data_IF_737567706727
#
_entry.id   IF_737567706727
#
_cell.length_a   1.000
_cell.length_b   1.000
_cell.length_c   1.000
_cell.angle_alpha   90.00
_cell.angle_beta   90.00
_cell.angle_gamma   90.00
#
_symmetry.space_group_name_H-M   'P 1'
#
loop_
_entity.id
_entity.type
_entity.pdbx_description
1 polymer ?
#
# COMPACT_ATOMS: atom_id res chain seq x y z
N UNK A 1 -10.63 16.49 5.53
CA UNK A 1 -9.39 15.66 6.36
C UNK A 1 -8.05 16.88 5.64
N UNK A 2 -7.16 17.77 6.41
CA UNK A 2 -5.99 18.29 5.44
C UNK A 2 -4.83 17.19 5.76
N UNK A 3 -3.91 16.80 5.25
CA UNK A 3 -3.04 16.42 5.31
C UNK A 3 -1.77 17.55 5.48
N UNK A 4 -0.73 17.77 6.21
CA UNK A 4 0.14 18.83 6.29
C UNK A 4 0.76 18.68 5.67
N UNK A 5 1.73 19.08 5.12
CA UNK A 5 2.72 19.30 4.16
C UNK A 5 2.23 18.72 3.01
N UNK A 6 1.07 18.23 2.52
CA UNK A 6 0.97 17.70 1.12
C UNK A 6 1.18 18.83 -0.01
N UNK A 7 2.12 18.42 -0.81
CA UNK A 7 2.60 18.98 -2.13
C UNK A 7 1.13 19.15 -2.95
N UNK A 8 1.17 20.38 -3.36
CA UNK A 8 0.06 20.87 -4.35
C UNK A 8 -0.45 19.86 -5.83
N UNK A 9 0.53 18.84 -6.12
CA UNK A 9 0.63 18.09 -6.99
C UNK A 9 1.10 16.72 -6.85
N UNK A 10 0.67 15.54 -7.40
CA UNK A 10 1.22 14.30 -7.46
C UNK A 10 2.42 14.17 -8.36
N UNK A 11 3.30 14.82 -9.11
CA UNK A 11 3.72 15.07 -10.30
C UNK A 11 4.18 13.77 -10.29
N UNK A 12 3.74 13.21 -11.95
CA UNK A 12 4.40 12.06 -12.25
C UNK A 12 3.67 10.67 -12.28
N UNK A 13 2.32 10.85 -10.65
CA UNK A 13 1.22 9.62 -10.53
C UNK A 13 0.52 9.95 -11.72
N UNK A 14 0.20 8.78 -12.01
CA UNK A 14 -1.24 8.51 -12.86
C UNK A 14 -2.40 7.40 -12.24
N UNK A 15 -2.95 7.83 -12.18
CA UNK A 15 -3.92 6.92 -11.06
C UNK A 15 -5.29 6.16 -12.37
N UNK A 16 -5.01 5.49 -12.96
CA UNK A 16 -6.22 5.02 -13.78
C UNK A 16 -6.92 5.62 -13.19
N UNK A 17 -8.36 5.51 -13.98
CA UNK A 17 -9.77 6.19 -14.28
C UNK A 17 -10.55 4.71 -13.73
N UNK A 18 -10.17 3.53 -13.55
CA UNK A 18 -10.99 2.27 -12.92
C UNK A 18 -10.91 2.29 -11.21
N UNK A 19 -9.92 3.22 -10.85
CA UNK A 19 -9.21 3.60 -9.36
C UNK A 19 -9.93 4.66 -9.10
N UNK A 20 -9.82 5.82 -9.70
CA UNK A 20 -10.29 7.09 -9.84
C UNK A 20 -11.14 7.87 -8.15
N UNK A 21 -12.37 7.03 -8.37
CA UNK A 21 -13.34 6.61 -7.86
C UNK A 21 -13.07 6.15 -6.15
N UNK A 22 -11.67 5.17 -6.34
CA UNK A 22 -11.39 4.64 -5.04
C UNK A 22 -10.08 5.12 -4.39
N UNK A 23 -9.85 5.63 -4.69
CA UNK A 23 -8.47 5.92 -4.18
C UNK A 23 -7.98 7.66 -4.29
N UNK A 24 -7.71 8.15 -2.86
CA UNK A 24 -7.23 9.69 -3.22
C UNK A 24 -5.62 9.34 -2.83
N UNK A 25 -4.74 10.03 -3.64
CA UNK A 25 -2.87 10.14 -3.81
C UNK A 25 -2.69 11.27 -3.12
N UNK A 26 -2.15 11.33 -2.03
CA UNK A 26 -1.19 12.50 -1.35
C UNK A 26 0.16 12.46 -1.43
N UNK A 27 1.18 13.04 -2.05
CA UNK A 27 2.60 13.14 -1.25
C UNK A 27 3.18 14.04 -0.38
N UNK A 28 3.57 13.91 0.31
CA UNK A 28 4.58 15.21 1.45
C UNK A 28 5.82 15.24 1.00
N UNK A 29 6.66 14.40 0.01
CA UNK A 29 7.71 14.62 -0.08
C UNK A 29 8.15 14.32 -1.40
N UNK A 30 8.91 14.98 -2.27
CA UNK A 30 9.39 14.76 -3.75
C UNK A 30 9.39 12.95 -3.83
N UNK A 31 8.72 12.71 -4.49
CA UNK A 31 9.42 11.06 -5.45
C UNK A 31 10.43 11.18 -6.37
N UNK A 32 10.84 10.16 -6.03
CA UNK A 32 12.43 9.86 -7.07
C UNK A 32 11.61 9.23 -8.49
N UNK A 33 12.40 9.51 -9.73
CA UNK A 33 11.54 8.82 -10.69
C UNK A 33 11.25 7.38 -10.74
N UNK A 34 12.15 6.54 -10.30
CA UNK A 34 12.02 5.33 -10.16
C UNK A 34 10.57 4.65 -9.16
N UNK A 35 10.25 5.54 -7.76
CA UNK A 35 9.64 5.23 -7.27
C UNK A 35 7.98 6.04 -8.12
N UNK A 36 8.26 6.77 -8.61
CA UNK A 36 6.79 6.83 -9.53
C UNK A 36 6.37 6.44 -10.99
N UNK A 37 7.62 5.52 -11.28
CA UNK A 37 7.38 4.20 -12.51
C UNK A 37 6.63 3.24 -11.73
N UNK A 38 7.43 2.61 -10.31
CA UNK A 38 6.94 1.59 -9.85
C UNK A 38 5.44 2.18 -9.13
N UNK A 39 5.35 2.95 -8.54
CA UNK A 39 4.04 3.30 -8.34
C UNK A 39 3.11 3.13 -9.28
N UNK A 40 2.70 4.03 -10.71
CA UNK A 40 2.15 3.88 -11.75
C UNK A 40 2.27 2.24 -12.21
N UNK A 41 3.27 1.77 -12.03
CA UNK A 41 3.01 0.00 -12.34
C UNK A 41 2.49 -0.21 -10.98
N UNK A 42 2.07 -0.88 -9.92
CA UNK A 42 1.35 -0.84 -8.83
C UNK A 42 -0.21 -0.69 -9.08
N UNK A 43 -0.29 0.59 -9.60
CA UNK A 43 -1.83 1.47 -9.81
C UNK A 43 -2.34 1.00 -11.32
N UNK A 44 -1.45 0.40 -12.00
CA UNK A 44 -1.95 -0.18 -13.14
C UNK A 44 -2.63 -1.79 -12.79
N UNK A 45 -1.27 -2.31 -12.39
CA UNK A 45 -1.69 -3.82 -12.11
C UNK A 45 -2.75 -3.76 -11.11
N UNK A 46 -3.06 -3.32 -9.97
CA UNK A 46 -4.08 -3.43 -8.88
C UNK A 46 -5.19 -2.67 -10.00
N UNK A 47 -5.92 -2.09 -10.94
CA UNK A 47 -6.49 -1.76 -11.46
C UNK A 47 -6.99 -2.85 -12.29
N UNK A 48 -6.18 -3.71 -12.99
CA UNK A 48 -6.58 -4.75 -13.74
C UNK A 48 -7.02 -6.11 -12.91
N UNK A 49 -6.29 -5.88 -12.04
CA UNK A 49 -6.62 -7.26 -10.64
C UNK A 49 -8.07 -6.41 -10.14
N UNK A 50 -8.62 -5.64 -9.61
CA UNK A 50 -10.09 -5.31 -9.92
C UNK A 50 -10.95 -5.53 -10.84
N UNK A 51 -10.29 -5.35 -11.95
CA UNK A 51 -11.53 -5.82 -13.18
C UNK A 51 -11.99 -7.10 -13.26
N UNK A 52 -10.52 -7.81 -12.81
CA UNK A 52 -10.06 -9.48 -12.67
C UNK A 52 -11.24 -10.51 -11.47
N UNK A 53 -11.28 -9.51 -10.25
CA UNK A 53 -11.70 -9.96 -8.69
C UNK A 53 -11.93 -8.75 -8.20
N UNK A 54 -13.21 -8.46 -8.04
CA UNK A 54 -13.61 -7.75 -7.57
C UNK A 54 -13.25 -7.10 -6.04
N UNK A 55 -13.06 -5.92 -5.63
CA UNK A 55 -12.59 -5.56 -4.25
C UNK A 55 -13.84 -5.70 -3.28
N UNK A 56 -13.25 -6.43 -2.44
CA UNK A 56 -14.49 -6.86 -0.81
C UNK A 56 -15.19 -5.22 -0.44
N UNK A 57 -13.48 -4.55 0.27
CA UNK A 57 -14.04 -3.31 0.45
C UNK A 57 -14.67 -2.44 -0.76
N UNK A 58 -15.69 -1.37 -0.18
CA UNK A 58 -15.91 -0.48 -1.48
C UNK A 58 -15.69 0.77 -1.08
N UNK A 59 -14.95 1.21 0.02
CA UNK A 59 -14.81 2.79 0.52
C UNK A 59 -13.74 3.38 -0.13
N UNK A 60 -13.43 4.48 -0.51
CA UNK A 60 -12.50 5.25 -1.29
C UNK A 60 -10.83 5.16 0.36
N UNK A 61 -10.09 5.07 -0.17
CA UNK A 61 -9.06 5.06 0.49
C UNK A 61 -7.78 6.10 0.04
N UNK A 62 -6.96 6.71 1.12
CA UNK A 62 -6.09 7.71 0.39
C UNK A 62 -4.73 7.17 0.82
N UNK A 63 -3.89 6.78 -0.38
CA UNK A 63 -2.22 6.83 -0.57
C UNK A 63 -1.50 7.72 0.02
N UNK A 64 -0.62 7.72 0.90
CA UNK A 64 -0.03 9.10 1.84
C UNK A 64 1.09 8.54 1.38
N UNK A 65 1.98 8.99 0.68
CA UNK A 65 3.67 9.12 0.22
C UNK A 65 3.89 10.07 1.23
N UNK A 66 4.99 9.95 2.87
CA UNK A 66 5.40 10.44 3.26
C UNK A 66 7.37 10.60 3.63
N UNK A 67 7.72 11.34 3.81
CA UNK A 67 9.52 11.01 4.02
C UNK A 67 9.75 10.64 5.07
N UNK A 68 9.42 10.44 6.07
CA UNK A 68 9.75 9.71 7.01
C UNK A 68 7.95 8.82 7.58
N UNK A 69 8.21 8.47 9.45
CA UNK A 69 7.46 8.18 10.07
C UNK A 69 6.28 8.75 10.29
N UNK A 70 6.62 10.28 10.54
CA UNK A 70 5.19 11.42 11.23
C UNK A 70 4.17 11.56 9.81
N UNK A 71 3.38 11.28 10.48
CA UNK A 71 2.01 11.68 9.24
C UNK A 71 1.19 12.89 10.11
N UNK A 72 0.97 13.51 9.36
CA UNK A 72 0.18 14.98 10.85
C UNK A 72 -1.22 15.23 9.77
N UNK A 73 -2.15 15.05 10.27
CA UNK A 73 -3.80 15.57 9.52
C UNK A 73 -4.33 16.24 10.27
N UNK A 74 -5.64 17.25 9.82
CA UNK A 74 -6.34 17.88 10.49
C UNK A 74 -7.89 17.54 10.53
N UNK A 75 -8.77 18.26 10.90
CA UNK A 75 -10.38 17.64 10.16
C UNK A 75 -10.29 19.04 9.59
N UNK A 76 -11.46 19.69 8.88
CA UNK A 76 -11.59 20.96 7.75
C UNK A 76 -12.82 21.45 8.63
N UNK A 77 -13.21 21.31 9.93
CA UNK A 77 -14.20 22.49 10.83
C UNK A 77 -14.46 21.23 11.82
N UNK A 78 -15.47 20.97 11.99
CA UNK A 78 -16.60 21.12 13.62
C UNK A 78 -17.12 19.27 13.38
N UNK A 79 -16.25 18.89 12.78
CA UNK A 79 -16.79 17.41 12.44
C UNK A 79 -16.59 16.72 13.75
N UNK A 80 -17.70 16.03 13.85
CA UNK A 80 -18.05 14.86 15.45
C UNK A 80 -17.47 13.88 15.67
N UNK A 81 -17.17 13.19 13.74
CA UNK A 81 -16.18 12.03 13.75
C UNK A 81 -15.78 11.87 12.59
N UNK A 82 -15.02 11.13 11.99
CA UNK A 82 -14.73 10.62 10.27
C UNK A 82 -13.93 9.26 10.42
N UNK A 83 -14.17 8.18 9.49
CA UNK A 83 -13.68 7.22 8.76
C UNK A 83 -13.21 7.51 7.66
N UNK A 84 -11.56 7.12 7.73
CA UNK A 84 -10.96 6.66 6.99
C UNK A 84 -10.36 6.09 6.32
N UNK A 85 -10.22 4.91 5.59
CA UNK A 85 -9.07 3.94 5.01
C UNK A 85 -7.78 5.16 4.08
N UNK A 86 -6.69 4.59 5.23
CA UNK A 86 -5.72 5.27 4.72
C UNK A 86 -4.42 3.86 5.11
N UNK A 87 -3.62 4.49 3.24
CA UNK A 87 -2.35 3.52 3.09
C UNK A 87 -1.45 4.38 3.37
N UNK A 88 -0.20 4.00 4.25
CA UNK A 88 1.02 5.45 4.18
C UNK A 88 2.16 4.87 4.10
N UNK A 89 2.88 5.30 3.18
CA UNK A 89 4.25 4.93 2.96
C UNK A 89 5.20 5.54 3.44
N UNK A 90 6.75 5.14 4.12
CA UNK A 90 7.39 5.52 4.68
C UNK A 90 8.47 6.03 3.51
N UNK A 91 8.72 6.98 2.75
CA UNK A 91 9.96 6.85 1.39
C UNK A 91 11.03 6.53 2.22
N UNK A 92 11.82 7.20 3.22
CA UNK A 92 12.71 6.89 3.92
C UNK A 92 12.83 5.46 3.93
N UNK A 93 12.15 4.76 4.36
CA UNK A 93 12.05 3.14 4.82
C UNK A 93 12.95 2.32 3.27
N UNK A 94 12.11 2.79 2.16
CA UNK A 94 12.07 1.96 1.26
C UNK A 94 13.74 2.20 0.38
N UNK A 95 14.16 3.84 0.57
CA UNK A 95 15.40 4.26 0.12
C UNK A 95 16.36 3.47 0.93
N UNK A 96 16.49 3.27 2.59
CA UNK A 96 17.31 2.66 3.46
C UNK A 96 17.14 1.40 2.98
N UNK A 97 16.39 0.20 3.02
CA UNK A 97 16.44 -0.89 2.71
C UNK A 97 16.82 -0.82 1.32
N UNK A 98 16.84 -0.20 -0.04
CA UNK A 98 17.78 -0.86 -0.98
C UNK A 98 17.52 0.57 -1.87
N UNK A 99 18.73 1.15 -1.90
CA UNK A 99 18.12 2.39 -3.14
C UNK A 99 18.29 2.34 -4.83
N UNK A 100 17.50 2.74 -5.27
CA UNK A 100 16.89 2.61 -6.33
C UNK A 100 16.72 1.52 -6.55
N UNK A 101 15.78 0.32 -6.24
CA UNK A 101 15.15 -1.11 -6.35
C UNK A 101 14.19 -0.16 -6.24
N UNK A 102 13.16 -1.07 -8.09
CA UNK A 102 11.96 -0.31 -8.13
C UNK A 102 10.73 -1.59 -7.52
N UNK A 103 11.20 -2.95 -6.92
CA UNK A 103 10.24 -3.67 -6.99
C UNK A 103 9.71 -3.23 -5.11
N UNK A 104 10.51 -2.41 -4.37
CA UNK A 104 10.03 -2.45 -3.04
C UNK A 104 8.71 -1.07 -3.02
N UNK A 105 8.96 -0.36 -3.57
CA UNK A 105 7.92 0.72 -4.03
C UNK A 105 6.73 -0.08 -4.71
N UNK A 106 7.16 -1.01 -5.80
CA UNK A 106 5.52 -1.65 -6.36
C UNK A 106 4.98 -2.36 -5.41
N UNK A 107 5.79 -3.66 -4.96
CA UNK A 107 5.16 -4.86 -4.25
C UNK A 107 4.78 -4.21 -2.62
N UNK A 108 4.88 -2.85 -2.22
CA UNK A 108 4.01 -2.02 -0.62
C UNK A 108 3.03 -1.54 -1.25
N UNK A 109 2.94 -1.12 -2.96
CA UNK A 109 1.55 -0.47 -2.68
C UNK A 109 0.35 -1.50 -3.09
N UNK A 110 1.05 -3.08 -3.91
CA UNK A 110 0.36 -3.47 -3.95
C UNK A 110 -0.24 -4.32 -2.81
N UNK A 111 0.30 -4.15 -2.15
CA UNK A 111 0.36 -5.28 -0.46
C UNK A 111 -0.81 -4.20 0.12
N UNK A 112 -0.51 -3.26 0.87
CA UNK A 112 -1.31 -2.64 1.24
C UNK A 112 -2.72 -2.33 0.67
N UNK A 113 -2.67 -2.01 -0.64
CA UNK A 113 -4.16 -2.43 -1.55
C UNK A 113 -4.87 -3.08 -1.58
N UNK A 114 -3.81 -4.35 -1.39
CA UNK A 114 -4.89 -5.57 -1.13
C UNK A 114 -5.20 -6.13 0.33
N UNK A 115 -4.34 -5.52 1.40
CA UNK A 115 -4.90 -5.62 2.84
C UNK A 115 -6.27 -4.81 2.77
N UNK A 116 -6.37 -3.36 2.14
CA UNK A 116 -7.23 -2.40 2.47
C UNK A 116 -8.25 -2.64 1.28
N UNK A 117 -8.21 -3.14 0.43
CA UNK A 117 -9.50 -3.46 -0.82
C UNK A 117 -9.85 -4.87 -0.71
N UNK A 118 -9.16 -6.17 -0.33
CA UNK A 118 -9.89 -7.01 -0.40
C UNK A 118 -10.05 -7.82 1.29
N UNK A 119 -9.37 -6.60 1.91
CA UNK A 119 -9.68 -7.34 3.74
C UNK A 119 -9.07 -7.59 4.43
N UNK A 120 -7.73 -8.53 3.70
CA UNK A 120 -7.11 -9.60 4.33
C UNK A 120 -6.14 -9.24 5.55
N UNK A 121 -6.25 -9.69 6.25
CA UNK A 121 -5.10 -8.99 7.77
C UNK A 121 -4.42 -9.77 7.70
N UNK A 122 -3.93 -11.01 7.30
CA UNK A 122 -2.79 -11.73 7.77
C UNK A 122 -1.57 -11.32 6.73
N UNK A 123 -0.50 -10.91 7.12
CA UNK A 123 0.89 -10.86 6.05
C UNK A 123 1.51 -11.60 4.82
N UNK A 124 0.68 -13.14 5.77
CA UNK A 124 1.24 -14.21 4.55
C UNK A 124 0.49 -14.37 3.47
N UNK A 125 -0.67 -14.56 4.02
CA UNK A 125 -2.06 -14.26 2.81
C UNK A 125 -2.16 -13.05 1.92
N UNK A 126 -1.29 -11.97 2.17
CA UNK A 126 -1.79 -10.89 1.56
C UNK A 126 -0.59 -10.61 0.41
N UNK A 127 0.86 -11.28 0.90
CA UNK A 127 1.79 -11.56 -0.04
C UNK A 127 1.94 -12.31 -1.25
N UNK A 128 0.57 -14.05 -0.48
CA UNK A 128 0.24 -14.53 -1.20
C UNK A 128 -0.86 -14.15 -2.03
N UNK A 129 -1.33 -13.41 -2.04
CA UNK A 129 -2.26 -12.26 -2.94
C UNK A 129 -1.26 -11.52 -4.26
N UNK A 130 -0.12 -11.14 -3.78
CA UNK A 130 0.42 -10.25 -4.52
C UNK A 130 1.36 -10.95 -5.31
N UNK A 131 1.28 -12.10 -5.04
CA UNK A 131 2.55 -13.01 -5.91
C UNK A 131 1.90 -13.32 -6.96
N UNK A 132 -0.23 -13.99 -6.33
CA UNK A 132 -0.50 -14.24 -7.70
C UNK A 132 -1.26 -13.50 -8.44
N UNK A 133 -0.79 -11.76 -7.95
CA UNK A 133 -1.30 -10.77 -9.05
C UNK A 133 0.03 -10.46 -10.03
N UNK A 134 1.39 -10.24 -9.45
CA UNK A 134 2.47 -10.16 -9.98
C UNK A 134 2.56 -11.61 -10.99
N UNK A 135 2.15 -12.73 -10.63
CA UNK A 135 2.07 -13.89 -11.74
C UNK A 135 1.53 -13.53 -13.10
N UNK A 136 0.58 -12.99 -12.70
CA UNK A 136 -0.95 -12.84 -13.59
C UNK A 136 -0.45 -11.68 -14.58
N UNK A 137 0.35 -10.13 -13.61
CA UNK A 137 0.05 -9.18 -14.81
C UNK A 137 1.32 -9.15 -14.98
N UNK A 138 2.48 -9.57 -14.54
CA UNK A 138 3.83 -9.02 -14.92
C UNK A 138 4.59 -10.09 -15.06
N UNK A 139 4.62 -11.53 -14.29
CA UNK A 139 5.64 -12.49 -14.70
C UNK A 139 5.12 -13.49 -14.46
N UNK A 140 4.93 -14.32 -15.15
CA UNK A 140 4.16 -15.65 -15.00
C UNK A 140 5.00 -16.56 -13.96
N UNK A 141 6.43 -16.95 -14.11
CA UNK A 141 7.14 -17.77 -13.64
C UNK A 141 7.73 -17.52 -11.89
N UNK A 142 7.75 -15.60 -11.65
CA UNK A 142 7.88 -15.90 -10.60
C UNK A 142 7.55 -16.16 -9.10
N UNK A 143 8.35 -16.49 -8.43
CA UNK A 143 8.59 -17.24 -7.19
C UNK A 143 7.84 -16.72 -5.43
N UNK A 144 7.32 -17.06 -4.85
CA UNK A 144 7.43 -16.06 -3.90
C UNK A 144 8.25 -15.84 -3.07
N UNK A 145 9.52 -16.35 -3.03
CA UNK A 145 11.08 -16.16 -2.59
C UNK A 145 11.71 -15.04 -3.21
N UNK A 146 11.68 -14.77 -4.28
CA UNK A 146 11.94 -14.27 -5.45
C UNK A 146 10.88 -12.44 -5.14
N UNK A 147 9.77 -12.70 -4.97
CA UNK A 147 9.26 -11.29 -4.45
C UNK A 147 9.48 -11.27 -3.27
N UNK A 148 9.40 -11.81 -2.37
CA UNK A 148 9.71 -11.43 -0.54
C UNK A 148 10.77 -12.11 0.26
N UNK A 149 11.66 -11.78 -0.48
CA UNK A 149 12.87 -13.06 0.16
C UNK A 149 13.27 -12.62 1.17
N UNK A 150 13.58 -13.76 1.80
CA UNK A 150 13.62 -13.96 3.60
C UNK A 150 12.68 -14.00 4.80
N UNK A 151 11.10 -14.68 3.56
CA UNK A 151 9.97 -14.66 4.40
C UNK A 151 9.86 -15.90 5.39
N UNK A 152 9.68 -15.61 6.26
CA UNK A 152 9.16 -16.92 6.61
C UNK A 152 7.84 -17.35 6.99
N UNK A 153 7.28 -18.43 6.41
CA UNK A 153 5.50 -18.70 6.25
C UNK A 153 5.57 -19.40 7.67
N UNK A 154 6.50 -19.70 8.13
CA UNK A 154 6.67 -20.60 9.14
C UNK A 154 5.74 -20.11 10.91
N UNK A 155 6.82 -19.14 10.90
CA UNK A 155 6.96 -18.08 12.21
C UNK A 155 5.88 -17.06 12.10
N UNK A 156 5.37 -16.76 10.48
CA UNK A 156 4.64 -15.43 10.68
C UNK A 156 3.02 -15.60 10.98
N UNK A 157 2.70 -16.88 10.84
CA UNK A 157 0.98 -17.40 11.29
C UNK A 157 0.93 -17.34 12.99
N UNK A 158 2.20 -17.38 13.42
CA UNK A 158 2.05 -17.58 14.97
C UNK A 158 2.12 -16.08 15.63
N UNK A 159 2.38 -15.27 14.95
CA UNK A 159 1.75 -13.83 15.76
C UNK A 159 0.75 -13.33 15.20
N UNK A 160 -0.06 -13.52 13.85
CA UNK A 160 -1.09 -13.03 14.14
C UNK A 160 -2.80 -13.56 14.99
N UNK A 161 -2.16 -14.74 15.80
CA UNK A 161 -2.96 -15.73 16.93
C UNK A 161 -2.63 -15.43 18.28
N UNK A 162 -1.24 -14.22 18.38
CA UNK A 162 -1.36 -14.30 19.85
C UNK A 162 -1.85 -12.33 19.96
N UNK A 163 -3.22 -12.49 19.83
CA UNK A 163 -3.88 -11.04 20.34
C UNK A 163 -3.32 -10.69 22.52
N UNK A 164 -1.88 -10.25 22.47
CA UNK A 164 -1.58 -9.59 23.71
C UNK A 164 -2.50 -9.28 24.44
N UNK A 165 -3.39 -10.18 25.46
CA UNK A 165 -4.35 -10.10 27.00
C UNK A 165 -3.36 -10.25 27.48
N UNK A 166 -2.21 -9.23 28.06
CA UNK A 166 -1.73 -8.84 29.28
C UNK A 166 -2.84 -8.79 30.54
N UNK A 167 -2.98 -9.30 31.55
CA UNK A 167 -4.04 -9.38 32.75
C UNK A 167 -3.72 -8.37 33.53
N UNK A 168 -4.52 -7.15 33.43
CA UNK A 168 -4.07 -6.27 34.44
C UNK A 168 -3.76 -6.51 35.79
N UNK A 169 -3.03 -6.45 36.49
CA UNK A 169 -2.58 -6.27 37.66
C UNK A 169 -2.91 -5.12 38.24
#
# INVERSE_FOLDING_TARGET
MKIKGAMPTTEGIVVPESLADRIDVRCTAKLRDYETKAINLALTVMAQQFAYEKPVIRNRALLAFIPGFTLSMSLDGDELGMTKSMLVFPLRQWREIADNDPDIPCFAVMEEMCHCFYGIADETEVKKKVVGIVRRFIKQSVTFEQVFPGWDCETSSLRSSTGDHRPRN
#
